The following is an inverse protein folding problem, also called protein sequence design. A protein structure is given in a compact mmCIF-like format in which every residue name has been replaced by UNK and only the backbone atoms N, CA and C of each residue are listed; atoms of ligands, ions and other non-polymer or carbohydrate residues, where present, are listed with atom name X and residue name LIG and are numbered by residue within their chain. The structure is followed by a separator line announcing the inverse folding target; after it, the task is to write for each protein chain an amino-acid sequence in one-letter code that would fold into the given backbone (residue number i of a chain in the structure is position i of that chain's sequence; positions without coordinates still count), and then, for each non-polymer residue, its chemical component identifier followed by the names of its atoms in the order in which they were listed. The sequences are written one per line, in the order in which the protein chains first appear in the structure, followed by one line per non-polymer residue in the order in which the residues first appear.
data_IF_491123516305
#
_entry.id   IF_491123516305
#
_cell.length_a   1.000
_cell.length_b   1.000
_cell.length_c   1.000
_cell.angle_alpha   90.00
_cell.angle_beta   90.00
_cell.angle_gamma   90.00
#
_symmetry.space_group_name_H-M   'P 1'
#
loop_
_entity.id
_entity.type
_entity.pdbx_description
1 polymer ?
#
# COMPACT_ATOMS: atom_id res chain seq x y z
N UNK A 1 12.23 7.67 -26.30
CA UNK A 1 11.23 6.96 -25.71
C UNK A 1 12.13 5.59 -25.56
N UNK A 2 12.89 5.28 -26.27
CA UNK A 2 14.42 3.86 -26.35
C UNK A 2 14.85 3.88 -25.46
N UNK A 3 15.26 5.32 -24.99
CA UNK A 3 15.97 4.73 -23.40
C UNK A 3 15.78 5.30 -22.21
N UNK A 4 14.31 5.59 -22.49
CA UNK A 4 13.36 5.35 -21.21
C UNK A 4 13.36 3.70 -20.40
N UNK A 5 12.65 3.47 -21.99
CA UNK A 5 12.40 1.84 -21.68
C UNK A 5 13.89 0.63 -21.73
N UNK A 6 15.01 1.53 -21.81
CA UNK A 6 16.50 0.67 -22.00
C UNK A 6 16.55 0.92 -20.31
N UNK A 7 16.94 1.91 -19.78
CA UNK A 7 16.98 2.44 -18.52
C UNK A 7 15.83 1.41 -17.30
N UNK A 8 14.63 1.62 -17.86
CA UNK A 8 14.05 0.43 -16.97
C UNK A 8 14.10 -0.85 -17.51
N UNK A 9 14.47 -1.62 -18.68
CA UNK A 9 14.93 -2.63 -18.11
C UNK A 9 16.46 -3.02 -17.76
N UNK A 10 16.94 -2.07 -17.86
CA UNK A 10 18.26 -2.51 -16.65
C UNK A 10 17.89 -2.39 -15.38
N UNK A 11 17.10 -1.22 -14.95
CA UNK A 11 16.36 -1.65 -13.44
C UNK A 11 16.40 -3.32 -13.16
N UNK A 12 15.42 -3.60 -14.28
CA UNK A 12 14.80 -5.08 -13.90
C UNK A 12 16.13 -6.08 -14.10
N UNK A 13 17.37 -6.00 -14.60
CA UNK A 13 17.81 -7.15 -14.83
C UNK A 13 19.25 -6.78 -13.52
N UNK A 14 19.33 -5.46 -13.16
CA UNK A 14 20.42 -5.68 -11.99
C UNK A 14 20.07 -6.13 -10.53
N UNK A 15 18.71 -6.61 -10.45
CA UNK A 15 18.38 -7.12 -9.15
C UNK A 15 17.99 -8.54 -9.13
N UNK A 16 18.92 -9.75 -10.16
CA UNK A 16 19.02 -10.71 -10.73
C UNK A 16 19.43 -11.49 -9.49
N UNK A 17 20.30 -11.20 -8.07
CA UNK A 17 21.47 -12.23 -7.27
C UNK A 17 20.28 -11.92 -5.97
N UNK A 18 19.99 -13.29 -5.39
CA UNK A 18 19.30 -13.60 -3.99
C UNK A 18 18.30 -13.47 -3.40
N UNK A 19 18.09 -15.45 -3.79
CA UNK A 19 16.77 -15.67 -3.85
C UNK A 19 15.68 -15.74 -2.68
N UNK A 20 16.14 -15.25 -1.56
CA UNK A 20 15.36 -15.21 -0.31
C UNK A 20 14.84 -13.99 0.49
N UNK A 21 15.98 -13.40 0.51
CA UNK A 21 15.34 -11.81 0.98
C UNK A 21 15.77 -10.37 0.54
N UNK A 22 14.44 -9.72 0.20
CA UNK A 22 14.79 -8.73 -0.65
C UNK A 22 14.90 -7.61 0.46
N UNK A 23 15.55 -6.29 -0.16
CA UNK A 23 15.61 -5.35 0.81
C UNK A 23 14.26 -4.38 0.89
N UNK A 24 14.18 -4.05 -0.80
CA UNK A 24 13.10 -3.12 -0.63
C UNK A 24 12.40 -3.72 -2.09
N UNK A 25 10.81 -2.96 -2.51
CA UNK A 25 10.37 -3.73 -3.45
C UNK A 25 9.31 -2.21 -3.52
N UNK A 26 8.63 -1.93 -4.83
CA UNK A 26 8.06 -1.21 -5.38
C UNK A 26 6.85 -1.81 -6.17
N UNK A 27 5.56 -1.19 -6.64
CA UNK A 27 4.74 -1.87 -6.82
C UNK A 27 3.29 -1.47 -6.68
N UNK A 28 2.44 -1.89 -7.10
CA UNK A 28 0.65 -1.34 -7.14
C UNK A 28 0.08 -1.85 -6.20
N UNK A 29 -0.63 -1.27 -5.20
CA UNK A 29 -1.85 -1.55 -4.61
C UNK A 29 -3.90 -1.47 -4.63
N UNK A 30 -4.17 -2.45 -4.86
CA UNK A 30 -5.13 -2.21 -5.19
C UNK A 30 -6.01 -2.34 -3.81
N UNK A 31 -6.77 -1.56 -3.21
CA UNK A 31 -7.37 -1.51 -1.79
C UNK A 31 -9.27 -1.43 -2.14
N UNK A 32 -9.95 -1.34 -0.97
CA UNK A 32 -10.91 -1.22 -1.24
C UNK A 32 -11.70 -0.48 0.17
N UNK A 33 -10.57 1.06 -0.17
CA UNK A 33 -10.67 2.08 0.72
C UNK A 33 -11.31 3.13 0.23
N UNK A 34 -11.42 4.47 0.84
CA UNK A 34 -12.04 5.39 0.33
C UNK A 34 -11.44 6.88 -0.63
N UNK A 35 -10.05 6.12 -0.16
CA UNK A 35 -9.12 6.98 -0.67
C UNK A 35 -7.75 6.26 -1.29
N UNK A 36 -8.32 4.97 -1.52
CA UNK A 36 -6.82 3.88 -1.57
C UNK A 36 -6.86 3.04 -2.80
N UNK A 37 -7.95 3.38 -3.68
CA UNK A 37 -8.41 2.15 -4.26
C UNK A 37 -7.50 1.65 -5.17
N UNK A 38 -6.46 2.80 -5.83
CA UNK A 38 -5.15 2.07 -6.63
C UNK A 38 -4.36 3.25 -5.69
N UNK A 39 -3.07 2.41 -5.51
CA UNK A 39 -1.69 2.75 -4.70
C UNK A 39 -0.57 2.39 -5.74
N UNK A 40 0.37 3.25 -5.59
CA UNK A 40 1.43 3.01 -5.62
C UNK A 40 2.01 2.91 -4.17
N UNK A 41 3.16 1.68 -4.30
CA UNK A 41 3.32 1.40 -3.05
C UNK A 41 4.90 0.72 -2.50
N UNK A 42 5.30 1.32 -2.15
CA UNK A 42 7.31 1.19 -1.94
C UNK A 42 7.14 0.31 -0.07
N UNK A 43 7.83 -1.08 -0.07
CA UNK A 43 7.67 -1.35 1.28
C UNK A 43 9.52 -1.48 1.06
N UNK A 44 10.33 -1.39 2.42
CA UNK A 44 11.72 -1.58 2.53
C UNK A 44 11.94 -2.18 4.13
N UNK A 45 12.61 -2.98 4.28
CA UNK A 45 12.80 -3.69 5.37
C UNK A 45 14.22 -3.12 6.17
N UNK A 46 13.77 -2.80 7.05
CA UNK A 46 14.98 -1.92 8.21
C UNK A 46 15.80 -2.81 8.58
N UNK A 47 15.29 -3.83 8.79
CA UNK A 47 16.08 -5.15 9.75
C UNK A 47 14.96 -6.43 9.23
N UNK A 48 15.54 -7.36 8.92
CA UNK A 48 14.70 -8.50 9.12
C UNK A 48 14.43 -9.04 10.76
N UNK A 49 12.97 -8.97 11.11
CA UNK A 49 11.60 -8.99 10.01
C UNK A 49 11.09 -7.90 10.12
N UNK A 50 11.65 -6.68 10.32
CA UNK A 50 10.67 -5.38 10.86
C UNK A 50 11.11 -4.65 8.94
N UNK A 51 9.56 -4.44 8.38
CA UNK A 51 9.92 -3.61 7.61
C UNK A 51 8.96 -1.87 7.43
N UNK A 52 9.33 -1.09 6.71
CA UNK A 52 8.25 -0.25 6.48
C UNK A 52 7.42 -0.39 5.17
N UNK A 53 6.30 0.11 5.29
CA UNK A 53 5.48 0.14 3.70
C UNK A 53 5.01 2.19 3.57
N UNK A 54 4.86 2.10 2.81
CA UNK A 54 4.51 3.26 2.60
C UNK A 54 3.24 3.44 1.01
N UNK A 55 2.63 3.98 0.92
CA UNK A 55 1.29 3.98 -0.29
C UNK A 55 1.00 5.37 -0.09
N UNK A 56 0.91 5.77 -1.75
CA UNK A 56 0.63 7.12 -1.90
C UNK A 56 -1.06 6.32 -3.26
N UNK A 57 -2.05 6.84 -2.44
CA UNK A 57 -3.13 6.03 -2.91
C UNK A 57 -3.87 7.59 -3.67
N UNK A 58 -4.73 6.76 -4.73
CA UNK A 58 -5.46 7.55 -5.78
C UNK A 58 -6.99 7.07 -5.99
N UNK A 59 -8.18 7.62 -5.49
CA UNK A 59 -9.58 7.33 -5.76
C UNK A 59 -9.97 8.78 -6.35
N UNK A 60 -10.58 7.74 -7.47
CA UNK A 60 -11.67 9.00 -8.18
C UNK A 60 -13.04 8.29 -8.62
N UNK A 61 -14.06 8.99 -7.98
CA UNK A 61 -15.50 7.97 -7.95
C UNK A 61 -16.56 9.40 -7.76
N UNK A 62 -17.95 9.11 -8.45
CA UNK A 62 -19.11 9.60 -8.55
C UNK A 62 -20.07 9.57 -7.50
N UNK A 63 -20.36 10.49 -7.16
CA UNK A 63 -21.63 10.70 -6.15
C UNK A 63 -22.50 11.52 -6.02
N UNK A 64 -23.87 11.03 -6.56
CA UNK A 64 -25.11 12.16 -7.00
C UNK A 64 -24.67 13.44 -8.22
N UNK A 65 -24.19 12.94 -9.42
CA UNK A 65 -24.21 13.54 -10.20
C UNK A 65 -22.54 14.26 -10.34
N UNK A 66 -21.91 14.46 -9.46
CA UNK A 66 -20.94 15.12 -9.23
C UNK A 66 -19.62 14.30 -8.78
N UNK A 67 -18.19 14.57 -9.59
CA UNK A 67 -17.34 13.64 -9.28
C UNK A 67 -16.20 14.35 -8.31
N UNK A 68 -16.05 13.54 -7.49
CA UNK A 68 -14.91 13.42 -6.62
C UNK A 68 -13.47 12.57 -6.47
N UNK A 69 -12.39 13.56 -6.17
CA UNK A 69 -10.93 12.76 -6.32
C UNK A 69 -10.42 12.89 -5.06
N UNK A 70 -10.01 12.01 -4.31
CA UNK A 70 -9.24 11.62 -3.18
C UNK A 70 -7.58 11.12 -3.32
N UNK A 71 -7.09 12.03 -2.50
CA UNK A 71 -5.47 11.43 -2.92
C UNK A 71 -4.95 11.28 -1.02
N UNK A 72 -3.83 10.12 -1.22
CA UNK A 72 -4.01 9.78 0.28
C UNK A 72 -2.40 9.36 0.03
N UNK A 73 -1.85 9.33 1.54
CA UNK A 73 -0.50 9.07 1.82
C UNK A 73 -0.43 8.52 3.08
N UNK A 74 -0.19 7.31 3.35
CA UNK A 74 0.17 6.38 4.27
C UNK A 74 1.51 5.47 4.39
N UNK A 75 1.66 5.17 5.84
CA UNK A 75 2.98 4.33 6.06
C UNK A 75 2.68 3.64 7.37
N UNK A 76 3.10 2.64 6.90
CA UNK A 76 2.80 1.47 8.41
C UNK A 76 4.18 1.01 8.25
N UNK A 77 4.42 0.46 9.76
CA UNK A 77 5.10 -0.62 10.27
C UNK A 77 4.40 -1.70 9.98
N UNK A 78 5.62 -3.07 9.63
CA UNK A 78 4.99 -4.39 9.42
C UNK A 78 6.19 -5.44 10.05
N UNK A 79 5.70 -6.22 11.26
CA UNK A 79 6.72 -7.22 11.60
C UNK A 79 6.33 -8.47 10.96
N UNK A 80 7.37 -9.07 10.45
CA UNK A 80 7.10 -10.53 9.94
C UNK A 80 7.26 -11.63 10.20
N UNK A 81 6.34 -12.53 10.52
CA UNK A 81 6.68 -14.12 10.73
C UNK A 81 6.98 -15.25 9.86
N UNK A 82 7.37 -16.10 10.19
CA UNK A 82 7.64 -16.97 8.80
C UNK A 82 5.89 -18.20 9.19
N UNK A 83 5.32 -18.52 7.80
CA UNK A 83 4.27 -19.28 7.66
C UNK A 83 5.00 -20.73 7.65
N UNK A 84 5.35 -21.76 8.86
CA UNK A 84 5.48 -23.26 8.57
C UNK A 84 6.99 -23.33 7.86
N UNK A 85 6.89 -24.01 6.82
CA UNK A 85 8.66 -24.47 6.08
C UNK A 85 8.43 -23.95 4.78
N UNK A 86 7.48 -22.78 4.33
CA UNK A 86 7.00 -22.32 3.05
C UNK A 86 8.15 -21.28 2.47
N UNK A 87 8.97 -21.63 2.49
CA UNK A 87 9.83 -20.34 1.81
C UNK A 87 9.31 -19.22 0.59
N UNK A 88 9.45 -17.98 1.41
CA UNK A 88 9.17 -16.48 0.53
C UNK A 88 7.58 -16.94 1.63
N UNK A 89 6.97 -17.48 2.04
CA UNK A 89 5.63 -17.15 2.62
C UNK A 89 5.49 -16.84 4.33
N UNK A 90 5.34 -15.45 4.62
CA UNK A 90 5.08 -14.66 5.82
C UNK A 90 4.09 -14.07 5.97
N UNK A 91 3.75 -14.28 7.48
CA UNK A 91 2.16 -13.72 7.90
C UNK A 91 3.12 -11.85 8.21
N UNK A 92 2.11 -11.17 8.83
CA UNK A 92 2.93 -9.58 9.33
C UNK A 92 1.28 -9.28 9.85
N UNK A 93 2.08 -8.14 11.10
CA UNK A 93 0.99 -7.25 11.85
C UNK A 93 1.63 -6.21 12.10
N UNK A 94 0.87 -5.00 12.03
CA UNK A 94 1.68 -3.94 12.38
C UNK A 94 0.93 -2.74 12.69
N UNK A 95 0.90 -1.95 12.61
CA UNK A 95 -0.05 -0.39 12.44
C UNK A 95 0.47 0.62 11.92
N UNK A 96 -0.05 1.26 11.16
CA UNK A 96 0.39 2.93 10.35
C UNK A 96 -0.27 3.95 10.57
N UNK A 97 -0.31 5.31 9.91
CA UNK A 97 -1.16 6.24 10.06
C UNK A 97 -1.26 6.86 8.17
N UNK A 98 -2.32 7.52 8.01
CA UNK A 98 -3.31 7.51 6.74
C UNK A 98 -3.20 9.37 6.35
N UNK A 99 -2.87 9.93 5.76
CA UNK A 99 -3.41 11.42 5.65
C UNK A 99 -4.25 11.10 4.13
N UNK A 100 -5.49 12.00 3.86
CA UNK A 100 -5.86 12.25 2.76
C UNK A 100 -6.55 13.35 2.97
N UNK A 101 -6.58 13.94 1.36
CA UNK A 101 -7.13 15.26 0.98
C UNK A 101 -8.29 14.76 -0.08
N UNK A 102 -9.81 15.22 0.07
CA UNK A 102 -10.55 15.08 -0.86
C UNK A 102 -11.22 16.12 -1.76
N UNK A 103 -11.16 16.49 -2.87
CA UNK A 103 -11.46 17.39 -3.54
C UNK A 103 -12.65 16.72 -4.02
N UNK A 104 -13.59 17.91 -4.23
CA UNK A 104 -15.25 18.12 -5.05
C UNK A 104 -15.37 19.57 -4.75
N UNK A 105 -16.42 19.14 -5.33
CA UNK A 105 -17.16 20.56 -5.84
C UNK A 105 -18.17 20.71 -4.52
N UNK A 106 -18.43 19.66 -3.91
CA UNK A 106 -19.64 19.17 -2.79
C UNK A 106 -19.03 19.62 -0.96
N UNK A 107 -19.46 21.03 -0.72
CA UNK A 107 -18.65 20.75 0.35
C UNK A 107 -18.78 19.86 1.81
N UNK A 108 -19.62 19.21 1.37
CA UNK A 108 -20.13 17.69 2.78
C UNK A 108 -18.81 16.59 2.56
N UNK A 109 -18.35 16.05 1.13
CA UNK A 109 -17.23 15.30 0.42
C UNK A 109 -15.74 16.40 0.46
N UNK A 110 -15.42 17.36 0.24
CA UNK A 110 -14.37 17.99 0.63
C UNK A 110 -13.45 18.27 1.90
N UNK A 111 -12.36 17.75 1.69
CA UNK A 111 -11.41 17.74 3.16
C UNK A 111 -10.49 16.93 3.67
N UNK A 112 -9.77 17.77 4.36
CA UNK A 112 -8.63 17.26 4.88
C UNK A 112 -9.07 16.13 6.04
N UNK A 113 -8.51 14.75 5.93
CA UNK A 113 -8.62 13.42 6.77
C UNK A 113 -7.32 13.28 6.90
N UNK A 114 -7.37 12.60 8.50
CA UNK A 114 -6.25 11.77 8.73
C UNK A 114 -7.06 10.48 9.89
N UNK A 115 -6.14 9.60 9.85
CA UNK A 115 -6.19 8.22 10.33
C UNK A 115 -5.20 7.44 10.99
N UNK A 116 -5.38 6.58 11.50
CA UNK A 116 -4.62 5.38 12.43
C UNK A 116 -5.13 3.87 12.17
N UNK A 117 -4.37 3.02 11.74
CA UNK A 117 -5.19 1.86 11.30
C UNK A 117 -3.48 0.51 12.23
N UNK A 118 -4.22 -0.64 12.78
CA UNK A 118 -3.60 -1.67 12.41
C UNK A 118 -3.99 -2.42 11.41
N UNK A 119 -2.65 -2.55 11.18
CA UNK A 119 -2.51 -3.94 9.81
C UNK A 119 -2.12 -5.29 9.97
N UNK A 120 -2.39 -6.25 9.25
CA UNK A 120 -2.26 -7.64 9.46
C UNK A 120 -2.66 -8.21 8.11
N UNK A 121 -1.25 -9.61 7.69
CA UNK A 121 -2.03 -10.06 6.39
C UNK A 121 -1.03 -10.99 5.83
N UNK A 122 -0.56 -11.24 4.74
CA UNK A 122 0.29 -12.18 4.42
C UNK A 122 1.12 -11.41 3.04
N UNK A 123 2.58 -11.89 3.18
CA UNK A 123 3.39 -11.50 2.07
C UNK A 123 4.29 -12.88 1.57
N UNK A 124 4.12 -12.84 -0.24
CA UNK A 124 4.67 -14.14 -0.47
C UNK A 124 6.04 -13.40 -1.59
N UNK A 125 7.12 -13.93 -1.24
CA UNK A 125 7.89 -13.56 -2.02
C UNK A 125 8.09 -15.19 -2.92
N UNK A 126 8.02 -14.74 -4.00
CA UNK A 126 8.45 -15.83 -5.36
C UNK A 126 9.75 -16.21 -5.29
N UNK A 127 10.01 -17.13 -5.26
CA UNK A 127 11.59 -17.92 -5.04
C UNK A 127 12.48 -17.79 -6.42
N UNK A 128 11.45 -18.01 -7.41
CA UNK A 128 12.44 -17.85 -8.76
C UNK A 128 12.15 -16.67 -9.97
N UNK A 129 11.52 -15.41 -9.16
CA UNK A 129 11.34 -14.32 -9.66
C UNK A 129 11.35 -12.92 -8.59
N UNK A 130 11.74 -12.08 -9.26
CA UNK A 130 11.41 -10.35 -8.57
C UNK A 130 10.59 -10.45 -8.12
N UNK A 131 9.08 -10.84 -7.68
CA UNK A 131 7.94 -10.51 -7.21
C UNK A 131 7.87 -11.16 -6.31
N UNK A 132 7.17 -9.70 -5.08
CA UNK A 132 6.07 -10.11 -4.34
C UNK A 132 4.72 -10.18 -4.23
N UNK A 133 3.85 -10.69 -3.47
CA UNK A 133 2.68 -10.31 -3.36
C UNK A 133 2.20 -10.39 -2.16
N UNK A 134 1.15 -9.28 -1.65
CA UNK A 134 0.61 -9.41 -0.43
C UNK A 134 -1.20 -9.27 -0.49
N UNK A 135 -1.56 -9.67 0.89
CA UNK A 135 -2.74 -9.41 0.93
C UNK A 135 -3.13 -8.92 2.28
N UNK A 136 -3.67 -7.84 2.67
CA UNK A 136 -3.72 -6.74 3.79
C UNK A 136 -5.37 -6.69 4.50
N UNK A 137 -5.52 -6.15 5.66
CA UNK A 137 -6.17 -5.57 6.59
C UNK A 137 -6.17 -4.68 7.07
N UNK A 138 -6.77 -3.34 6.96
CA UNK A 138 -6.15 -2.38 7.49
C UNK A 138 -7.61 -1.23 7.97
N UNK A 139 -8.26 -2.06 9.43
CA UNK A 139 -9.15 -1.07 9.82
C UNK A 139 -8.80 -0.02 10.11
N UNK A 140 -9.27 1.37 9.98
CA UNK A 140 -8.65 2.31 9.95
C UNK A 140 -10.02 3.32 11.25
N UNK A 141 -9.34 3.88 11.66
CA UNK A 141 -10.33 4.76 12.81
C UNK A 141 -9.69 6.33 12.30
N UNK A 142 -10.55 7.17 11.70
CA UNK A 142 -10.14 8.58 11.23
C UNK A 142 -10.11 9.25 12.47
N UNK A 143 -8.79 10.18 13.20
CA UNK A 143 -8.77 11.22 14.01
C UNK A 143 -9.21 12.19 14.05
N UNK A 144 -9.34 12.65 12.66
CA UNK A 144 -9.33 13.60 12.06
C UNK A 144 -10.40 13.75 10.84
N UNK A 145 -11.35 13.83 10.41
CA UNK A 145 -12.69 13.65 9.72
C UNK A 145 -12.93 14.87 8.98
N UNK A 146 -12.49 15.81 8.59
CA UNK A 146 -12.48 16.92 7.52
C UNK A 146 -13.66 16.84 6.42
N UNK A 147 -13.74 15.73 5.92
CA UNK A 147 -14.69 15.29 4.88
C UNK A 147 -15.82 14.63 5.85
N UNK A 148 -17.21 15.21 5.74
CA UNK A 148 -18.19 14.73 6.81
C UNK A 148 -18.54 13.40 5.88
N UNK A 149 -18.19 12.71 5.02
CA UNK A 149 -18.51 11.51 4.61
C UNK A 149 -17.78 10.43 4.99
N UNK A 150 -16.69 10.62 5.43
CA UNK A 150 -15.54 9.24 5.95
C UNK A 150 -16.40 9.26 7.47
N UNK A 151 -16.81 8.07 7.41
CA UNK A 151 -17.20 7.18 8.63
C UNK A 151 -15.89 7.52 10.28
N UNK A 152 -16.05 7.43 11.02
CA UNK A 152 -15.01 7.61 11.97
C UNK A 152 -14.37 6.05 12.26
N UNK A 153 -14.71 4.99 11.75
CA UNK A 153 -14.30 3.47 11.58
C UNK A 153 -14.53 3.02 10.41
N UNK A 154 -13.72 2.37 9.28
CA UNK A 154 -13.82 1.39 8.13
C UNK A 154 -12.96 0.21 8.33
N UNK A 155 -13.78 -0.57 7.48
CA UNK A 155 -12.96 -2.01 7.23
C UNK A 155 -12.24 -1.56 6.21
N UNK A 156 -10.80 -1.35 5.49
CA UNK A 156 -9.97 -1.67 4.54
C UNK A 156 -9.20 -2.70 4.05
N UNK A 157 -9.49 -3.30 2.93
CA UNK A 157 -8.26 -4.56 2.18
C UNK A 157 -7.60 -4.52 1.61
N UNK A 158 -6.53 -4.66 0.77
CA UNK A 158 -6.18 -4.90 -0.16
C UNK A 158 -4.90 -5.63 -0.50
N UNK A 159 -4.53 -5.70 -2.15
CA UNK A 159 -3.63 -6.79 -2.78
C UNK A 159 -2.91 -6.42 -3.04
N UNK A 160 -1.79 -6.71 -2.78
CA UNK A 160 -0.50 -5.78 -3.58
C UNK A 160 0.24 -6.50 -4.16
N UNK A 161 1.02 -5.92 -5.50
CA UNK A 161 1.93 -6.59 -6.12
C UNK A 161 3.33 -5.79 -6.72
N UNK A 162 4.27 -6.38 -6.17
CA UNK A 162 5.79 -5.51 -6.18
C UNK A 162 6.72 -6.25 -6.78
N UNK A 163 7.78 -5.34 -7.91
CA UNK A 163 8.76 -5.77 -8.04
C UNK A 163 10.17 -5.47 -6.68
N UNK A 164 10.92 -6.48 -6.67
CA UNK A 164 12.00 -6.84 -5.33
C UNK A 164 13.53 -6.74 -5.87
N UNK A 165 13.95 -5.59 -5.28
CA UNK A 165 15.33 -5.56 -5.05
C UNK A 165 16.22 -5.08 -4.52
#
# INVERSE_FOLDING_TARGET
MKKFTLALVALLVAGASQAQDYKNSIGIRLGSGYYDVISASFKTFIKQPAALEFNLGFDSDKFGGDSFTSLSLSGAYQHHFPIGNIEGFKWFVGGGAVLSNTFSDYDEVKGFSAGIFPTGGVDYKLKNAPFAFSADIRPTIHVVNGAGYYKGFYANGGVTARYTF
#
